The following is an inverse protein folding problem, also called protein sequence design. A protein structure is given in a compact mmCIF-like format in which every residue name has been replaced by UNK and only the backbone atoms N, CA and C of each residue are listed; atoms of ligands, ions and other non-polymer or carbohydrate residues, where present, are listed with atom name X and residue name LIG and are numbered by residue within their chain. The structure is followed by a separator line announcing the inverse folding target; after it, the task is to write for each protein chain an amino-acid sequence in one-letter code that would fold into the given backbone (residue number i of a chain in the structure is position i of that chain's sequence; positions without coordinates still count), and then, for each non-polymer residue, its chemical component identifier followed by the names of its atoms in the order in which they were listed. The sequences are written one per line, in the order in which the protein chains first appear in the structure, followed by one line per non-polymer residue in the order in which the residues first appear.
data_IF_866940571404
#
_entry.id   IF_866940571404
#
_cell.length_a   1.000
_cell.length_b   1.000
_cell.length_c   1.000
_cell.angle_alpha   90.00
_cell.angle_beta   90.00
_cell.angle_gamma   90.00
#
_symmetry.space_group_name_H-M   'P 1'
#
loop_
_entity.id
_entity.type
_entity.pdbx_description
1 polymer ?
#
# COMPACT_ATOMS: atom_id res chain seq x y z
N UNK A 1 -46.12 119.80 -47.85
CA UNK A 1 -44.84 119.79 -47.72
C UNK A 1 -44.12 118.22 -47.95
N UNK A 2 -43.13 117.82 -48.71
CA UNK A 2 -42.40 116.89 -49.12
C UNK A 2 -42.72 115.10 -48.25
N UNK A 3 -43.01 114.07 -49.66
CA UNK A 3 -42.84 113.09 -49.61
C UNK A 3 -41.59 112.53 -48.56
N UNK A 4 -41.31 110.80 -47.79
CA UNK A 4 -40.26 110.60 -47.69
C UNK A 4 -40.67 109.10 -47.49
N UNK A 5 -40.02 108.54 -48.17
CA UNK A 5 -40.23 107.25 -48.19
C UNK A 5 -40.08 105.82 -47.09
N UNK A 6 -41.19 104.69 -47.21
CA UNK A 6 -40.34 103.42 -46.56
C UNK A 6 -39.29 102.57 -46.85
N UNK A 7 -38.61 102.41 -45.79
CA UNK A 7 -37.43 101.70 -45.50
C UNK A 7 -37.64 99.94 -45.86
N UNK A 8 -36.93 99.88 -47.03
CA UNK A 8 -37.03 98.25 -47.56
C UNK A 8 -36.03 98.16 -46.09
N UNK A 9 -35.73 96.87 -45.55
CA UNK A 9 -34.91 95.96 -45.30
C UNK A 9 -34.76 94.29 -46.05
N UNK A 10 -34.04 94.39 -46.77
CA UNK A 10 -33.79 93.30 -47.78
C UNK A 10 -32.82 92.57 -46.91
N UNK A 11 -33.15 90.82 -47.09
CA UNK A 11 -32.49 89.51 -46.93
C UNK A 11 -31.96 88.89 -45.48
N UNK A 12 -32.57 87.50 -45.28
CA UNK A 12 -31.60 86.70 -45.16
C UNK A 12 -32.07 85.26 -45.65
N UNK A 13 -31.90 84.75 -46.52
CA UNK A 13 -32.48 83.51 -47.20
C UNK A 13 -31.01 82.66 -47.00
N UNK A 14 -31.63 81.51 -46.03
CA UNK A 14 -30.90 80.49 -45.91
C UNK A 14 -31.57 78.90 -46.01
N UNK A 15 -30.94 78.18 -46.96
CA UNK A 15 -31.36 77.35 -47.49
C UNK A 15 -30.64 76.27 -47.28
N UNK A 16 -31.15 74.75 -47.42
CA UNK A 16 -30.63 73.44 -47.92
C UNK A 16 -30.18 72.27 -46.73
N UNK A 17 -30.73 71.24 -46.69
CA UNK A 17 -30.32 69.75 -46.56
C UNK A 17 -29.87 69.25 -44.93
N UNK A 18 -31.15 68.28 -44.66
CA UNK A 18 -30.76 67.01 -43.70
C UNK A 18 -31.25 66.10 -44.30
N UNK A 19 -30.98 65.07 -45.66
CA UNK A 19 -30.31 63.63 -45.36
C UNK A 19 -30.82 62.63 -45.04
N UNK A 20 -31.34 62.09 -46.38
CA UNK A 20 -31.40 61.20 -45.74
C UNK A 20 -31.76 59.71 -44.91
N UNK A 21 -32.91 59.20 -44.44
CA UNK A 21 -33.37 58.07 -44.88
C UNK A 21 -31.94 56.89 -44.30
N UNK A 22 -31.91 56.19 -43.07
CA UNK A 22 -31.37 55.65 -42.39
C UNK A 22 -32.09 53.94 -42.64
N UNK A 23 -31.83 53.04 -43.40
CA UNK A 23 -32.20 51.56 -43.90
C UNK A 23 -31.62 50.85 -42.59
N UNK A 24 -32.87 50.51 -41.56
CA UNK A 24 -32.36 49.51 -40.33
C UNK A 24 -32.10 48.31 -40.99
N UNK A 25 -30.98 47.71 -40.72
CA UNK A 25 -30.50 46.61 -40.95
C UNK A 25 -30.38 45.67 -40.13
N UNK A 26 -31.37 44.88 -40.43
CA UNK A 26 -31.66 43.63 -39.47
C UNK A 26 -30.54 42.94 -39.03
N UNK A 27 -29.24 43.14 -37.94
CA UNK A 27 -28.12 42.51 -37.77
C UNK A 27 -28.65 41.16 -37.57
N UNK A 28 -27.94 40.11 -38.35
CA UNK A 28 -28.30 38.46 -38.58
C UNK A 28 -28.30 38.00 -37.00
N UNK A 29 -29.28 38.02 -36.24
CA UNK A 29 -29.17 37.20 -34.85
C UNK A 29 -27.93 36.46 -34.89
N UNK A 30 -26.81 36.62 -34.32
CA UNK A 30 -25.58 35.52 -34.13
C UNK A 30 -25.91 34.88 -32.65
N UNK A 31 -26.64 33.75 -32.83
CA UNK A 31 -27.03 33.61 -31.21
C UNK A 31 -25.79 33.64 -30.31
N UNK A 32 -25.48 34.53 -29.27
CA UNK A 32 -24.38 34.56 -28.65
C UNK A 32 -23.69 33.22 -28.10
N UNK A 33 -22.56 33.32 -28.42
CA UNK A 33 -21.57 31.85 -28.10
C UNK A 33 -21.34 31.74 -27.20
N UNK A 34 -22.39 32.09 -25.80
CA UNK A 34 -22.19 31.23 -24.53
C UNK A 34 -23.04 30.52 -24.39
N UNK A 35 -23.29 29.87 -25.54
CA UNK A 35 -23.91 28.04 -25.65
C UNK A 35 -22.38 27.04 -25.69
N UNK A 36 -21.66 27.85 -26.29
CA UNK A 36 -20.43 26.74 -26.73
C UNK A 36 -19.63 26.30 -25.29
N UNK A 37 -19.71 27.56 -24.24
CA UNK A 37 -18.96 27.83 -23.00
C UNK A 37 -19.78 26.18 -22.05
N UNK A 38 -21.03 26.72 -22.15
CA UNK A 38 -21.85 25.22 -21.33
C UNK A 38 -21.75 23.80 -21.88
N UNK A 39 -21.30 23.84 -23.72
CA UNK A 39 -21.53 22.77 -23.42
C UNK A 39 -19.51 21.58 -23.49
N UNK A 40 -18.40 22.69 -23.39
CA UNK A 40 -17.16 22.12 -22.79
C UNK A 40 -17.05 22.35 -21.44
N UNK A 41 -17.63 23.36 -20.68
CA UNK A 41 -17.11 23.24 -19.48
C UNK A 41 -17.47 21.79 -19.03
N UNK A 42 -19.12 21.03 -19.62
CA UNK A 42 -19.18 20.11 -18.98
C UNK A 42 -18.74 18.72 -19.78
N UNK A 43 -17.87 18.90 -20.87
CA UNK A 43 -17.07 17.98 -20.88
C UNK A 43 -15.51 18.42 -20.01
N UNK A 44 -15.17 19.27 -19.84
CA UNK A 44 -13.78 19.03 -19.15
C UNK A 44 -14.04 18.92 -17.84
N UNK A 45 -15.28 18.68 -17.20
CA UNK A 45 -15.93 18.24 -15.65
C UNK A 45 -16.06 17.17 -15.55
N UNK A 46 -16.25 16.20 -17.13
CA UNK A 46 -16.59 14.73 -17.19
C UNK A 46 -14.85 14.25 -16.97
N UNK A 47 -14.16 15.05 -17.97
CA UNK A 47 -12.86 14.50 -18.00
C UNK A 47 -12.22 14.73 -17.12
N UNK A 48 -12.67 15.81 -16.17
CA UNK A 48 -12.03 15.59 -14.74
C UNK A 48 -12.33 14.50 -13.85
N UNK A 49 -13.73 14.65 -13.47
CA UNK A 49 -14.10 13.51 -12.89
C UNK A 49 -14.17 12.16 -13.59
N UNK A 50 -13.53 11.46 -14.35
CA UNK A 50 -12.98 10.51 -15.02
C UNK A 50 -11.54 10.31 -14.44
N UNK A 51 -11.23 11.42 -14.65
CA UNK A 51 -9.36 10.99 -14.24
C UNK A 51 -9.17 11.01 -12.77
N UNK A 52 -10.07 11.46 -11.99
CA UNK A 52 -10.29 11.16 -10.52
C UNK A 52 -10.67 9.91 -10.34
N UNK A 53 -11.54 9.75 -10.61
CA UNK A 53 -12.13 8.26 -10.72
C UNK A 53 -11.12 7.25 -10.75
N UNK A 54 -10.32 7.15 -11.84
CA UNK A 54 -8.94 6.48 -12.25
C UNK A 54 -7.96 6.87 -10.91
N UNK A 55 -7.75 7.41 -10.83
CA UNK A 55 -6.95 7.64 -9.48
C UNK A 55 -7.40 7.24 -8.26
N UNK A 56 -8.34 7.02 -7.92
CA UNK A 56 -9.29 6.48 -6.65
C UNK A 56 -9.04 4.85 -7.22
N UNK A 57 -9.50 4.20 -8.28
CA UNK A 57 -9.35 3.00 -8.59
C UNK A 57 -7.88 2.67 -8.57
N UNK A 58 -6.82 3.05 -8.90
CA UNK A 58 -5.33 3.21 -9.06
C UNK A 58 -5.12 3.23 -7.50
N UNK A 59 -5.36 3.78 -6.92
CA UNK A 59 -4.97 3.85 -5.14
C UNK A 59 -5.40 3.21 -4.68
N UNK A 60 -6.79 2.38 -4.59
CA UNK A 60 -7.68 1.24 -4.39
C UNK A 60 -6.73 -0.12 -4.56
N UNK A 61 -6.44 -0.21 -5.57
CA UNK A 61 -5.55 -1.20 -6.09
C UNK A 61 -3.90 -1.20 -5.40
N UNK A 62 -3.39 -0.25 -4.96
CA UNK A 62 -1.98 -0.53 -4.53
C UNK A 62 -2.29 -0.75 -3.08
N UNK A 63 -3.44 -0.11 -2.63
CA UNK A 63 -3.86 -0.31 -0.47
C UNK A 63 -3.83 -1.73 -0.35
N UNK A 64 -4.51 -2.31 -1.74
CA UNK A 64 -5.37 -3.71 -1.72
C UNK A 64 -3.67 -4.79 -1.49
N UNK A 65 -2.72 -4.44 -2.44
CA UNK A 65 -1.40 -5.31 -3.14
C UNK A 65 -0.53 -5.08 -1.44
N UNK A 66 -0.90 -3.91 -0.72
CA UNK A 66 -0.12 -3.37 0.22
C UNK A 66 -0.35 -4.50 1.42
N UNK A 67 -2.10 -4.61 1.36
CA UNK A 67 -2.84 -5.28 2.69
C UNK A 67 -2.37 -7.21 2.23
N UNK A 68 -2.52 -7.31 1.30
CA UNK A 68 -1.64 -8.98 0.62
C UNK A 68 -0.68 -9.02 0.90
N UNK A 69 0.28 -7.75 0.91
CA UNK A 69 2.30 -8.16 1.36
C UNK A 69 2.20 -8.68 3.32
N UNK A 70 0.99 -7.56 3.88
CA UNK A 70 1.11 -7.61 4.98
C UNK A 70 0.81 -8.53 5.51
N UNK A 71 -0.23 -9.38 5.00
CA UNK A 71 -1.18 -10.48 5.49
C UNK A 71 0.07 -12.04 5.22
N UNK A 72 1.17 -11.58 4.32
CA UNK A 72 1.84 -13.15 4.19
C UNK A 72 3.25 -12.30 5.57
N UNK A 73 3.60 -11.40 5.76
CA UNK A 73 4.34 -10.62 6.72
C UNK A 73 3.63 -11.22 8.42
N UNK A 74 2.33 -11.37 8.47
CA UNK A 74 2.27 -11.51 9.49
C UNK A 74 1.93 -13.46 9.74
N UNK A 75 1.47 -14.06 8.85
CA UNK A 75 1.44 -15.61 9.20
C UNK A 75 3.40 -15.88 9.45
N UNK A 76 4.46 -15.34 8.03
CA UNK A 76 5.41 -15.35 8.72
C UNK A 76 6.07 -14.72 10.12
N UNK A 77 5.51 -14.26 10.76
CA UNK A 77 6.42 -13.72 12.16
C UNK A 77 5.64 -14.49 12.65
N UNK A 78 4.25 -14.83 12.76
CA UNK A 78 3.61 -16.04 13.88
C UNK A 78 4.29 -17.06 13.80
N UNK A 79 4.75 -17.91 12.39
CA UNK A 79 5.87 -18.70 12.39
C UNK A 79 6.95 -19.09 13.05
N UNK A 80 7.66 -17.69 12.90
CA UNK A 80 9.03 -17.44 13.75
C UNK A 80 8.78 -17.27 15.55
N UNK A 81 7.60 -16.56 15.58
CA UNK A 81 7.44 -16.71 16.96
C UNK A 81 7.32 -17.88 17.79
N UNK A 82 6.56 -19.34 17.10
CA UNK A 82 6.20 -20.29 17.60
C UNK A 82 7.68 -20.80 17.31
N UNK A 83 8.32 -21.30 16.72
CA UNK A 83 9.97 -21.59 16.60
C UNK A 83 10.54 -21.37 17.72
N UNK A 84 10.59 -20.19 17.90
CA UNK A 84 11.19 -19.03 19.31
C UNK A 84 10.60 -20.38 20.58
N UNK A 85 9.14 -20.39 20.57
CA UNK A 85 8.52 -20.74 21.82
C UNK A 85 8.84 -22.14 21.63
N UNK A 86 9.20 -23.05 20.62
CA UNK A 86 9.65 -24.26 20.78
C UNK A 86 10.78 -25.10 21.04
N UNK A 87 11.81 -23.95 20.63
CA UNK A 87 13.40 -23.92 20.99
C UNK A 87 13.38 -23.55 22.46
N UNK A 88 12.81 -22.73 23.36
CA UNK A 88 12.78 -22.37 24.21
C UNK A 88 12.24 -23.50 25.57
N UNK A 89 11.00 -24.07 24.83
CA UNK A 89 10.50 -25.50 25.50
C UNK A 89 11.94 -26.49 25.34
N UNK A 90 12.43 -27.02 24.74
CA UNK A 90 13.51 -27.42 23.81
C UNK A 90 14.88 -27.14 24.88
N UNK A 91 14.80 -26.60 25.26
CA UNK A 91 16.23 -25.66 26.18
C UNK A 91 15.79 -25.60 27.56
N UNK A 92 14.68 -25.69 28.55
CA UNK A 92 14.15 -25.87 29.23
C UNK A 92 14.08 -27.68 29.51
N UNK A 93 13.93 -28.31 28.60
CA UNK A 93 14.03 -29.81 28.88
C UNK A 93 15.17 -30.14 28.71
N UNK A 94 16.42 -29.59 28.03
CA UNK A 94 17.41 -29.96 28.15
C UNK A 94 18.15 -29.40 29.69
N UNK A 95 17.27 -28.60 30.27
CA UNK A 95 18.03 -28.55 31.75
C UNK A 95 17.80 -29.30 32.89
N UNK A 96 16.27 -29.44 32.70
CA UNK A 96 15.52 -30.19 33.65
C UNK A 96 16.32 -31.61 33.11
N UNK A 97 16.58 -32.10 32.33
CA UNK A 97 17.27 -33.25 32.06
C UNK A 97 18.85 -33.41 32.64
N UNK A 98 19.43 -32.21 32.48
CA UNK A 98 20.50 -31.53 33.15
C UNK A 98 20.71 -32.35 34.71
N UNK A 99 20.28 -31.42 35.39
CA UNK A 99 19.74 -31.74 36.64
C UNK A 99 19.49 -33.05 37.06
N UNK A 100 18.52 -34.12 36.50
CA UNK A 100 18.98 -35.28 36.36
C UNK A 100 20.06 -35.99 36.63
N UNK A 101 20.97 -35.85 35.88
CA UNK A 101 22.36 -36.59 35.23
C UNK A 101 23.38 -36.26 36.48
N UNK A 102 23.19 -35.15 37.17
CA UNK A 102 23.60 -34.67 38.63
C UNK A 102 23.63 -35.34 39.20
N UNK A 103 22.68 -35.69 39.55
CA UNK A 103 21.82 -36.51 40.85
C UNK A 103 22.11 -37.62 40.20
N UNK A 104 21.89 -38.46 38.96
CA UNK A 104 21.64 -39.93 39.07
C UNK A 104 22.56 -40.53 37.36
N UNK A 105 23.85 -39.83 37.89
CA UNK A 105 25.15 -40.16 36.52
C UNK A 105 24.94 -41.37 36.17
N UNK A 106 24.16 -42.35 36.26
CA UNK A 106 23.57 -43.81 35.48
C UNK A 106 22.78 -43.95 35.05
N UNK A 107 21.69 -42.92 35.01
CA UNK A 107 20.82 -42.87 34.15
C UNK A 107 20.68 -42.55 32.67
N UNK A 108 20.62 -43.76 31.75
CA UNK A 108 21.12 -44.07 30.24
C UNK A 108 20.24 -42.92 29.88
N UNK A 109 18.79 -42.95 30.23
CA UNK A 109 17.63 -42.35 29.77
C UNK A 109 17.92 -40.71 29.51
N UNK A 110 18.14 -40.37 30.62
CA UNK A 110 18.39 -38.84 30.73
C UNK A 110 19.52 -38.18 29.51
N UNK A 111 20.52 -39.13 29.49
CA UNK A 111 21.70 -38.71 28.58
C UNK A 111 21.23 -38.91 26.99
N UNK A 112 20.06 -40.19 26.60
CA UNK A 112 19.71 -40.51 25.44
C UNK A 112 18.69 -38.47 25.08
N UNK A 113 17.96 -38.57 26.23
CA UNK A 113 16.66 -37.83 25.97
C UNK A 113 17.46 -36.28 26.23
N UNK A 114 18.85 -35.95 26.47
CA UNK A 114 19.53 -34.31 25.66
C UNK A 114 19.74 -34.56 24.62
N UNK A 115 20.50 -35.63 24.05
CA UNK A 115 20.81 -36.21 22.57
C UNK A 115 19.67 -35.67 21.82
N UNK A 116 18.76 -36.62 22.16
CA UNK A 116 17.95 -36.20 21.23
C UNK A 116 17.49 -34.87 20.97
N UNK A 117 17.29 -33.86 22.32
CA UNK A 117 16.73 -32.32 22.04
C UNK A 117 18.06 -31.73 21.60
N UNK A 118 19.26 -32.43 22.15
CA UNK A 118 20.05 -31.00 20.98
C UNK A 118 20.02 -31.68 19.72
N UNK A 119 19.95 -32.98 18.88
CA UNK A 119 19.50 -32.86 17.98
C UNK A 119 18.39 -32.56 17.10
N UNK A 120 17.49 -32.57 17.82
CA UNK A 120 16.25 -31.07 17.43
C UNK A 120 16.49 -29.73 17.26
N UNK A 121 17.59 -29.43 17.93
CA UNK A 121 18.22 -28.22 17.80
C UNK A 121 19.58 -27.78 16.77
N UNK A 122 19.34 -28.77 16.10
CA UNK A 122 20.65 -29.04 15.01
C UNK A 122 22.20 -28.92 15.38
N UNK A 123 22.15 -29.36 16.73
CA UNK A 123 23.34 -29.46 17.62
C UNK A 123 23.67 -31.19 17.43
N UNK A 124 24.28 -31.57 16.15
CA UNK A 124 24.59 -32.91 15.72
C UNK A 124 25.90 -33.40 16.99
N UNK A 125 26.95 -32.36 17.07
CA UNK A 125 28.34 -32.41 17.88
C UNK A 125 27.82 -32.88 18.91
N UNK A 126 26.95 -32.11 20.06
CA UNK A 126 26.53 -32.29 21.16
C UNK A 126 25.73 -33.54 21.26
N UNK A 127 24.94 -33.73 20.13
CA UNK A 127 24.13 -35.10 20.44
C UNK A 127 25.16 -36.29 20.30
N UNK A 128 25.73 -36.39 19.71
CA UNK A 128 26.89 -37.72 19.37
C UNK A 128 27.54 -37.36 20.89
N UNK A 129 28.42 -37.05 21.36
CA UNK A 129 28.61 -37.09 22.90
C UNK A 129 27.58 -37.33 24.12
N UNK A 130 26.51 -37.09 23.84
CA UNK A 130 25.33 -37.31 24.83
C UNK A 130 25.03 -38.89 24.76
N UNK A 131 25.15 -39.51 23.36
CA UNK A 131 24.95 -40.57 22.79
C UNK A 131 26.03 -41.92 23.18
N UNK A 132 26.95 -41.33 23.04
CA UNK A 132 28.11 -41.68 23.93
C UNK A 132 28.19 -42.62 24.91
N UNK A 133 27.48 -41.50 25.84
CA UNK A 133 27.54 -41.62 27.30
C UNK A 133 26.62 -42.54 27.54
N UNK A 134 25.18 -42.11 27.18
CA UNK A 134 24.24 -42.98 26.90
C UNK A 134 24.58 -44.91 26.90
N UNK A 135 25.30 -45.00 26.04
CA UNK A 135 25.68 -46.24 25.14
C UNK A 135 27.00 -46.61 26.26
N UNK A 136 27.97 -45.98 26.81
CA UNK A 136 28.20 -46.20 27.71
C UNK A 136 27.86 -46.91 28.94
N UNK A 137 26.99 -46.16 29.07
CA UNK A 137 26.30 -46.90 30.50
C UNK A 137 25.16 -48.59 30.02
N UNK A 138 24.81 -48.15 29.25
CA UNK A 138 24.13 -49.44 28.30
C UNK A 138 24.41 -49.58 26.76
N UNK A 139 25.35 -50.48 27.10
CA UNK A 139 25.93 -50.63 25.16
C UNK A 139 24.93 -51.42 24.55
N UNK A 140 23.62 -51.76 24.93
CA UNK A 140 22.84 -52.67 24.06
C UNK A 140 21.47 -51.53 24.04
N UNK A 141 21.16 -50.27 24.09
CA UNK A 141 20.25 -49.56 24.40
C UNK A 141 20.18 -49.14 22.37
N UNK A 142 19.07 -49.70 22.28
CA UNK A 142 18.77 -49.68 20.76
C UNK A 142 18.19 -48.49 20.55
N UNK A 143 17.59 -47.41 21.23
CA UNK A 143 17.19 -46.20 20.34
C UNK A 143 18.46 -45.12 20.90
N UNK A 144 19.74 -45.33 21.62
CA UNK A 144 20.81 -44.61 20.96
C UNK A 144 21.68 -45.29 20.03
N UNK A 145 21.56 -46.54 19.75
CA UNK A 145 22.19 -46.92 18.68
C UNK A 145 21.23 -46.39 17.51
N UNK A 146 20.10 -46.33 17.39
CA UNK A 146 19.18 -45.94 16.49
C UNK A 146 20.21 -44.51 16.44
N UNK A 147 19.31 -43.67 17.09
CA UNK A 147 19.87 -42.01 16.69
C UNK A 147 21.73 -42.17 16.65
N UNK A 148 22.26 -42.93 16.92
CA UNK A 148 23.50 -42.56 16.92
C UNK A 148 24.11 -42.37 15.02
N UNK A 149 23.43 -43.96 14.51
CA UNK A 149 22.70 -44.41 12.93
C UNK A 149 22.92 -43.06 12.07
N UNK A 150 21.97 -41.96 12.69
CA UNK A 150 21.45 -40.72 12.06
C UNK A 150 22.00 -39.72 12.21
N UNK A 151 23.25 -39.66 13.51
CA UNK A 151 23.71 -38.93 13.63
C UNK A 151 25.32 -39.04 12.64
N UNK A 152 25.75 -39.99 11.89
CA UNK A 152 26.85 -40.16 11.38
C UNK A 152 26.79 -39.61 9.99
#
# INVERSE_FOLDING_TARGET
MKKLPPKKFKKSANKVQIASEKRFVLSKNQFPTFSRFITEAKKILKHWKTKQFWVVVISGTLLLLIIVELGKGYELFSKRKQVEIDRQKILLEIEFWNKIIQDYKGFKDAYYRIALLRYQLGNKQAAKLYIEKALSIDPFFEDARRLKKLLK
#
